data_IF_747780269997
#
_entry.id   IF_747780269997
#
_cell.length_a   1.000
_cell.length_b   1.000
_cell.length_c   1.000
_cell.angle_alpha   90.00
_cell.angle_beta   90.00
_cell.angle_gamma   90.00
#
_symmetry.space_group_name_H-M   'P 1'
#
loop_
_entity.id
_entity.type
_entity.pdbx_description
1 polymer ?
#
# COMPACT_ATOMS: atom_id res chain seq x y z
N UNK A 1 15.40 24.15 -9.72
CA UNK A 1 14.00 23.53 -9.38
C UNK A 1 14.47 22.00 -9.43
N UNK A 2 15.15 21.19 -8.64
CA UNK A 2 15.54 19.90 -9.55
C UNK A 2 14.27 18.89 -8.99
N UNK A 3 13.89 18.56 -10.32
CA UNK A 3 12.71 17.72 -10.44
C UNK A 3 12.95 16.44 -9.23
N UNK A 4 12.62 15.98 -8.17
CA UNK A 4 12.84 14.77 -7.69
C UNK A 4 12.61 13.75 -8.71
N UNK A 5 13.99 13.33 -9.07
CA UNK A 5 13.71 12.10 -9.43
C UNK A 5 12.67 10.89 -9.06
N UNK A 6 11.44 10.71 -9.56
CA UNK A 6 10.81 9.52 -9.16
C UNK A 6 12.11 8.07 -8.81
N UNK A 7 11.75 7.69 -7.54
CA UNK A 7 13.05 6.27 -7.70
C UNK A 7 12.23 4.97 -8.63
N UNK A 8 12.56 5.03 -9.33
CA UNK A 8 11.56 4.08 -10.30
C UNK A 8 12.47 3.15 -9.88
N UNK A 9 12.12 1.70 -8.67
CA UNK A 9 12.01 0.62 -8.59
C UNK A 9 12.05 -0.08 -10.10
N UNK A 10 12.93 -1.30 -9.66
CA UNK A 10 12.64 -1.87 -11.32
C UNK A 10 11.67 -3.19 -10.93
N UNK A 11 10.80 -2.82 -11.94
CA UNK A 11 9.80 -3.56 -12.06
C UNK A 11 10.05 -5.10 -12.92
N UNK A 12 9.13 -5.69 -12.83
CA UNK A 12 9.29 -6.85 -13.07
C UNK A 12 7.55 -7.49 -12.95
N UNK A 13 7.62 -9.02 -14.05
CA UNK A 13 6.12 -9.28 -14.55
C UNK A 13 5.38 -9.99 -12.99
N UNK A 14 4.40 -10.26 -13.36
CA UNK A 14 4.13 -11.17 -12.24
C UNK A 14 4.72 -12.65 -12.28
N UNK A 15 4.27 -12.68 -13.76
CA UNK A 15 5.18 -14.44 -13.85
C UNK A 15 6.04 -14.77 -13.23
N UNK A 16 7.43 -13.76 -13.40
CA UNK A 16 8.70 -13.74 -13.33
C UNK A 16 8.96 -13.46 -11.95
N UNK A 17 8.15 -12.95 -11.25
CA UNK A 17 8.20 -12.50 -9.65
C UNK A 17 7.46 -13.97 -9.21
N UNK A 18 6.78 -14.60 -9.73
CA UNK A 18 6.44 -15.72 -8.62
C UNK A 18 7.38 -16.89 -9.08
N UNK A 19 8.60 -16.97 -10.57
CA UNK A 19 9.47 -17.71 -10.42
C UNK A 19 11.00 -17.55 -9.39
N UNK A 20 10.67 -16.42 -8.91
CA UNK A 20 11.96 -16.11 -7.58
C UNK A 20 11.60 -17.31 -6.90
N UNK A 21 12.92 -17.66 -6.55
CA UNK A 21 13.14 -18.67 -5.72
C UNK A 21 12.98 -18.60 -3.82
N UNK A 22 13.18 -19.12 -3.48
CA UNK A 22 12.74 -19.26 -1.62
C UNK A 22 13.36 -17.92 -0.87
N UNK A 23 14.61 -17.61 -1.77
CA UNK A 23 15.26 -16.54 -0.80
C UNK A 23 14.62 -15.46 -1.21
N UNK A 24 13.60 -15.31 -1.84
CA UNK A 24 12.86 -13.83 -2.08
C UNK A 24 11.44 -13.62 -1.39
N UNK A 25 11.48 -12.60 -0.51
CA UNK A 25 10.21 -12.60 0.15
C UNK A 25 9.08 -11.26 -0.39
N UNK A 26 7.85 -12.15 -0.33
CA UNK A 26 6.74 -11.43 -1.31
C UNK A 26 6.21 -10.23 -0.25
N UNK A 27 6.12 -8.60 -0.01
CA UNK A 27 5.46 -8.17 0.05
C UNK A 27 3.95 -7.94 -0.95
N UNK A 28 2.65 -7.27 -0.52
CA UNK A 28 1.66 -7.21 -0.70
C UNK A 28 0.96 -6.12 -0.25
N UNK A 29 0.35 -5.26 -0.71
CA UNK A 29 0.11 -3.91 -0.66
C UNK A 29 -1.29 -3.31 -1.39
N UNK A 30 -2.13 -2.56 -0.90
CA UNK A 30 -3.51 -2.12 -1.32
C UNK A 30 -3.20 -0.45 -1.78
N UNK A 31 -3.51 -0.07 -2.78
CA UNK A 31 -4.17 1.13 -3.17
C UNK A 31 -5.67 1.25 -3.09
N UNK A 32 -5.93 1.94 -1.68
CA UNK A 32 -7.67 2.13 -2.10
C UNK A 32 -7.73 3.29 -2.16
N UNK A 33 -8.57 3.86 -3.44
CA UNK A 33 -8.74 5.47 -3.84
C UNK A 33 -10.26 5.49 -4.10
N UNK A 34 -10.49 6.28 -4.20
CA UNK A 34 -12.11 6.82 -3.99
C UNK A 34 -12.22 8.11 -4.78
N UNK A 35 -12.66 8.56 -6.13
CA UNK A 35 -12.89 10.05 -6.48
C UNK A 35 -13.89 10.98 -5.57
N UNK A 36 -13.19 12.08 -5.53
CA UNK A 36 -13.60 12.88 -4.19
C UNK A 36 -14.24 13.87 -5.20
N UNK A 37 -15.28 14.72 -5.25
CA UNK A 37 -16.07 16.33 -5.73
C UNK A 37 -15.81 16.84 -5.33
N UNK A 38 -15.34 16.54 -3.55
CA UNK A 38 -15.43 17.96 -2.75
C UNK A 38 -13.96 18.98 -3.31
N UNK A 39 -14.03 20.11 -3.06
CA UNK A 39 -13.58 21.05 -2.50
C UNK A 39 -12.75 21.63 -1.15
N UNK A 40 -11.78 21.86 -0.86
CA UNK A 40 -10.90 21.99 0.10
C UNK A 40 -10.72 23.09 0.41
N UNK A 41 -11.43 24.05 1.26
CA UNK A 41 -11.75 25.30 1.44
C UNK A 41 -12.58 26.01 0.45
N UNK A 42 -13.58 25.19 -0.51
CA UNK A 42 -14.38 25.55 -1.38
C UNK A 42 -13.85 26.45 -2.45
N UNK A 43 -12.10 25.89 -2.84
CA UNK A 43 -11.72 26.24 -3.94
C UNK A 43 -10.68 25.27 -4.64
N UNK A 44 -10.09 24.28 -3.29
CA UNK A 44 -8.95 23.47 -3.89
C UNK A 44 -9.72 21.75 -4.34
N UNK A 45 -9.96 21.62 -5.38
CA UNK A 45 -10.49 20.56 -5.90
C UNK A 45 -9.66 19.10 -5.74
N UNK A 46 -10.13 18.40 -4.50
CA UNK A 46 -9.57 17.35 -3.89
C UNK A 46 -9.50 15.94 -5.45
N UNK A 47 -10.64 15.81 -6.12
CA UNK A 47 -10.30 14.90 -7.55
C UNK A 47 -10.51 13.38 -6.83
N UNK A 48 -9.51 13.52 -6.13
CA UNK A 48 -9.37 11.40 -5.51
C UNK A 48 -8.82 11.60 -4.10
N UNK A 49 -9.11 10.71 -3.34
CA UNK A 49 -9.31 10.32 -1.84
C UNK A 49 -8.47 8.68 -1.86
N UNK A 50 -7.23 8.88 -1.62
CA UNK A 50 -6.29 7.32 -1.34
C UNK A 50 -6.06 7.16 0.10
N UNK A 51 -6.74 5.85 0.36
CA UNK A 51 -6.16 5.82 1.94
C UNK A 51 -4.44 5.33 2.09
N UNK A 52 -3.71 5.88 2.71
CA UNK A 52 -2.94 5.28 3.22
C UNK A 52 -2.57 5.23 4.78
N UNK A 53 -1.64 4.42 5.55
CA UNK A 53 -1.46 3.73 7.02
C UNK A 53 -0.44 4.76 7.60
N UNK A 54 -0.13 4.92 9.23
CA UNK A 54 0.51 5.27 9.71
C UNK A 54 1.09 4.00 10.18
N UNK A 55 2.52 3.38 9.44
CA UNK A 55 3.10 2.00 10.29
C UNK A 55 3.59 2.37 11.90
N UNK A 56 4.00 1.23 12.33
CA UNK A 56 4.37 1.46 13.70
C UNK A 56 5.98 2.16 13.61
N UNK A 57 6.82 2.31 12.16
CA UNK A 57 8.32 2.68 12.29
C UNK A 57 7.93 4.41 12.17
N UNK A 58 6.79 4.91 12.03
CA UNK A 58 6.57 6.14 12.24
C UNK A 58 5.91 6.30 10.15
N UNK A 59 6.15 5.83 9.49
CA UNK A 59 6.52 6.36 8.21
C UNK A 59 4.83 5.70 7.61
N UNK A 60 4.41 6.63 6.46
CA UNK A 60 3.29 6.49 5.76
C UNK A 60 3.38 5.10 4.57
N UNK A 61 2.33 4.20 4.62
CA UNK A 61 2.68 3.00 3.71
C UNK A 61 1.16 2.67 3.19
N UNK A 62 1.02 2.13 2.14
CA UNK A 62 -0.19 1.15 1.98
C UNK A 62 -0.50 0.15 2.70
N UNK A 63 -1.77 0.02 2.91
CA UNK A 63 -1.88 -1.16 3.80
C UNK A 63 -1.98 -2.76 3.16
N UNK A 64 -1.24 -3.30 3.89
CA UNK A 64 -0.85 -4.87 3.34
C UNK A 64 0.53 -5.02 4.29
N UNK A 65 0.98 -6.10 3.88
CA UNK A 65 2.04 -6.73 4.42
C UNK A 65 3.20 -8.05 3.69
N UNK A 66 3.87 -8.47 4.12
CA UNK A 66 4.18 -10.07 3.81
C UNK A 66 3.17 -10.90 3.78
N UNK A 67 3.72 -11.52 2.55
CA UNK A 67 2.98 -12.92 2.31
C UNK A 67 3.85 -13.86 2.20
N UNK A 68 3.54 -15.40 2.89
CA UNK A 68 4.31 -16.23 2.86
C UNK A 68 3.58 -17.32 2.11
N UNK A 69 4.58 -17.35 0.33
CA UNK A 69 4.02 -17.96 -0.44
C UNK A 69 3.68 -19.73 -0.52
N UNK A 70 4.74 -20.14 0.90
CA UNK A 70 4.11 -21.42 0.88
C UNK A 70 2.94 -22.13 1.36
N UNK A 71 2.33 -21.33 1.78
CA UNK A 71 1.00 -21.74 2.70
C UNK A 71 -0.14 -20.85 1.99
N UNK A 72 -0.04 -19.67 1.07
CA UNK A 72 -0.97 -18.67 0.52
C UNK A 72 -0.57 -18.42 -0.64
N UNK A 73 -1.78 -18.51 -1.40
CA UNK A 73 -1.50 -17.09 -2.55
C UNK A 73 -1.28 -15.72 -2.50
N UNK A 74 -0.91 -15.04 -3.26
CA UNK A 74 -0.86 -13.37 -2.76
C UNK A 74 -1.93 -12.46 -2.35
N UNK A 75 -3.41 -13.04 -3.46
CA UNK A 75 -4.50 -12.29 -2.94
C UNK A 75 -5.23 -13.15 -1.83
N UNK A 76 -4.64 -14.06 -1.13
CA UNK A 76 -5.58 -14.48 0.18
C UNK A 76 -4.44 -14.09 0.96
N UNK A 77 -3.41 -14.37 1.11
CA UNK A 77 -2.28 -13.46 2.06
C UNK A 77 -2.47 -11.79 2.54
N UNK A 78 -2.65 -11.07 1.28
CA UNK A 78 -3.15 -9.79 1.27
C UNK A 78 -4.16 -9.53 2.39
N UNK A 79 -5.41 -10.24 1.73
CA UNK A 79 -7.13 -10.64 2.06
C UNK A 79 -6.96 -10.46 3.48
N UNK A 80 -5.92 -11.64 4.24
CA UNK A 80 -5.75 -11.60 5.70
C UNK A 80 -5.29 -10.80 6.45
N UNK A 81 -4.25 -9.78 5.69
CA UNK A 81 -3.97 -9.15 6.11
C UNK A 81 -4.64 -7.49 6.28
N UNK A 82 -5.24 -7.57 5.26
CA UNK A 82 -6.00 -6.31 4.84
C UNK A 82 -7.40 -6.44 6.00
N UNK A 83 -7.78 -7.66 6.18
CA UNK A 83 -8.74 -8.23 6.88
C UNK A 83 -8.96 -8.05 8.65
N UNK A 84 -7.51 -8.00 8.96
CA UNK A 84 -6.84 -7.56 9.95
C UNK A 84 -7.13 -5.93 10.51
N UNK A 85 -6.61 -5.07 9.62
CA UNK A 85 -6.12 -3.72 9.88
C UNK A 85 -7.55 -3.06 9.08
N UNK A 86 -8.17 -3.40 8.06
CA UNK A 86 -9.48 -2.66 7.40
C UNK A 86 -10.77 -3.45 7.26
N UNK A 87 -11.29 -4.46 7.79
CA UNK A 87 -12.60 -5.30 7.61
C UNK A 87 -12.34 -6.07 6.62
N UNK A 88 -13.97 -6.39 5.96
CA UNK A 88 -14.66 -7.03 4.93
C UNK A 88 -13.72 -6.20 3.94
N UNK A 89 -12.78 -5.96 3.35
CA UNK A 89 -12.01 -5.94 2.21
C UNK A 89 -11.84 -7.13 1.16
N UNK A 90 -12.19 -7.77 -0.09
CA UNK A 90 -11.77 -8.46 -0.58
C UNK A 90 -10.77 -7.94 -1.74
N UNK A 91 -9.51 -8.27 -2.32
CA UNK A 91 -9.10 -7.85 -3.27
C UNK A 91 -9.08 -9.24 -4.24
N UNK A 92 -9.09 -8.91 -5.59
CA UNK A 92 -8.86 -10.17 -6.27
C UNK A 92 -7.77 -10.23 -7.45
N UNK A 93 -7.06 -10.88 -8.63
CA UNK A 93 -5.92 -11.10 -9.04
C UNK A 93 -6.34 -9.37 -10.44
N UNK A 94 -7.75 -9.26 -10.40
CA UNK A 94 -8.12 -8.18 -11.03
C UNK A 94 -7.48 -6.70 -10.90
N UNK A 95 -7.23 -7.14 -9.48
CA UNK A 95 -6.85 -5.52 -8.99
C UNK A 95 -5.75 -5.25 -9.07
N UNK A 96 -4.61 -6.08 -9.44
CA UNK A 96 -3.07 -6.40 -9.78
C UNK A 96 -3.33 -5.26 -10.41
N UNK A 97 -1.98 -4.32 -9.77
CA UNK A 97 -1.54 -3.19 -10.62
C UNK A 97 -0.11 -3.77 -11.12
N UNK A 98 0.64 -4.15 -10.43
CA UNK A 98 2.35 -3.78 -10.71
C UNK A 98 3.48 -4.79 -9.38
N UNK A 99 4.03 -5.18 -10.05
CA UNK A 99 5.36 -5.97 -8.91
C UNK A 99 6.93 -4.89 -9.34
N UNK A 100 7.69 -4.83 -8.17
CA UNK A 100 8.69 -3.99 -8.29
C UNK A 100 9.22 -4.44 -7.04
N UNK A 101 10.62 -5.13 -7.38
CA UNK A 101 11.72 -4.96 -6.90
C UNK A 101 12.45 -4.00 -5.90
N UNK A 102 12.59 -4.47 -4.62
CA UNK A 102 12.82 -3.33 -3.36
C UNK A 102 14.52 -3.31 -3.60
N UNK A 103 14.89 -2.28 -3.73
CA UNK A 103 16.15 -1.58 -3.39
C UNK A 103 16.97 -1.81 -2.09
N UNK A 104 17.56 -2.79 -1.91
CA UNK A 104 18.09 -3.06 -0.60
C UNK A 104 19.12 -4.25 -0.41
N UNK A 105 19.65 -4.11 0.59
CA UNK A 105 20.02 -6.31 1.37
C UNK A 105 19.57 -6.85 1.07
N UNK A 106 18.33 -6.49 1.12
CA UNK A 106 17.16 -8.22 1.39
C UNK A 106 16.22 -7.78 0.10
N UNK A 107 15.93 -9.54 -0.56
CA UNK A 107 15.80 -9.84 -1.70
C UNK A 107 13.95 -9.58 -1.37
N UNK A 108 13.55 -8.43 -1.58
CA UNK A 108 11.21 -8.52 -1.72
C UNK A 108 10.97 -8.12 -3.12
N UNK A 109 10.01 -8.84 -3.32
CA UNK A 109 8.82 -8.20 -4.64
C UNK A 109 7.96 -7.69 -3.69
N UNK A 110 7.84 -6.63 -3.91
CA UNK A 110 6.70 -5.62 -3.42
C UNK A 110 5.65 -5.70 -5.04
N UNK A 111 4.24 -6.40 -4.52
CA UNK A 111 3.05 -6.03 -5.15
C UNK A 111 2.41 -5.37 -4.85
N UNK A 112 1.75 -4.38 -5.69
CA UNK A 112 0.83 -3.39 -5.86
C UNK A 112 -0.77 -4.13 -6.77
N UNK A 113 -1.49 -3.58 -5.22
CA UNK A 113 -2.89 -3.84 -5.99
C UNK A 113 -3.64 -2.54 -6.31
N UNK A 114 -4.57 -2.19 -6.87
CA UNK A 114 -5.25 -0.87 -6.70
C UNK A 114 -6.51 -1.08 -7.13
N UNK A 115 -7.29 -0.63 -6.06
CA UNK A 115 -9.02 -0.95 -6.32
C UNK A 115 -9.47 0.23 -5.87
N UNK A 116 -10.27 0.81 -6.87
CA UNK A 116 -11.08 1.99 -6.96
C UNK A 116 -12.87 1.70 -6.05
N UNK A 117 -12.64 2.48 -4.88
CA UNK A 117 -13.97 2.58 -4.43
C UNK A 117 -15.07 4.09 -4.43
N UNK A 118 -15.96 3.40 -3.98
CA UNK A 118 -16.35 5.19 -3.87
C UNK A 118 -16.45 5.59 -2.73
N UNK A 119 -16.39 6.94 -2.43
CA UNK A 119 -16.52 7.56 -1.37
C UNK A 119 -16.82 7.11 0.28
N UNK A 120 -17.69 6.74 0.52
CA UNK A 120 -19.06 6.04 1.34
C UNK A 120 -18.16 4.78 1.58
N UNK A 121 -17.95 3.56 0.62
CA UNK A 121 -17.19 3.08 0.75
C UNK A 121 -15.62 2.79 1.26
N UNK A 122 -14.73 4.26 0.90
CA UNK A 122 -13.55 4.38 1.33
C UNK A 122 -13.60 5.07 2.88
N UNK A 123 -14.96 5.79 2.82
CA UNK A 123 -15.10 5.93 4.33
C UNK A 123 -15.56 5.19 5.62
N UNK A 124 -16.41 4.35 5.13
CA UNK A 124 -16.38 2.51 5.73
C UNK A 124 -15.50 2.09 5.92
N UNK A 125 -14.12 2.18 5.34
CA UNK A 125 -12.68 1.36 5.43
C UNK A 125 -12.07 1.57 6.68
N UNK A 126 -12.79 3.28 6.42
CA UNK A 126 -11.67 4.29 7.74
C UNK A 126 -12.47 4.10 8.90
N UNK A 127 -13.35 4.29 8.87
CA UNK A 127 -14.07 3.72 10.40
C UNK A 127 -13.76 2.06 10.65
N UNK A 128 -13.91 1.00 9.83
CA UNK A 128 -13.58 0.05 10.28
C UNK A 128 -12.41 -0.09 10.85
N UNK A 129 -11.20 0.76 9.42
CA UNK A 129 -9.67 0.90 10.23
C UNK A 129 -9.61 0.84 11.83
N UNK A 130 -10.56 1.99 12.40
CA UNK A 130 -10.39 2.57 13.61
C UNK A 130 -10.75 1.69 14.73
N UNK A 131 -11.02 1.02 14.32
CA UNK A 131 -11.90 -0.60 15.10
C UNK A 131 -11.10 -1.58 15.10
N UNK A 132 -9.87 -1.72 14.13
CA UNK A 132 -9.67 -2.89 13.87
C UNK A 132 -9.31 -3.50 14.76
N UNK A 133 -8.63 -4.58 14.90
CA UNK A 133 -7.82 -5.25 15.60
C UNK A 133 -5.94 -4.66 15.74
N UNK A 134 -5.64 -4.23 14.89
CA UNK A 134 -4.19 -3.84 14.91
C UNK A 134 -4.06 -1.85 15.42
N UNK A 135 -5.55 -1.62 15.36
CA UNK A 135 -5.53 -0.08 15.50
C UNK A 135 -4.08 -0.19 16.98
N UNK A 136 -3.61 0.95 16.45
CA UNK A 136 -2.55 1.41 18.05
C UNK A 136 -1.47 0.16 18.30
N UNK A 137 -1.52 -0.92 17.73
CA UNK A 137 -0.36 -1.90 17.44
C UNK A 137 0.56 -1.46 16.37
N UNK A 138 0.12 -2.34 14.90
CA UNK A 138 0.90 -2.04 14.13
C UNK A 138 0.39 -1.02 12.69
N UNK A 139 -0.70 -0.58 13.08
CA UNK A 139 -1.60 0.33 12.29
C UNK A 139 -1.82 1.37 12.94
N UNK A 140 -1.23 3.04 12.83
CA UNK A 140 -1.91 4.03 13.35
C UNK A 140 -2.91 4.81 12.77
N UNK A 141 -3.47 5.92 12.41
CA UNK A 141 -4.78 6.10 12.31
C UNK A 141 -4.52 6.27 10.34
N UNK A 142 -6.00 5.97 9.92
CA UNK A 142 -6.08 5.49 7.80
C UNK A 142 -5.66 7.25 8.05
N UNK A 143 -4.89 7.87 7.04
CA UNK A 143 -4.91 9.03 6.30
C UNK A 143 -4.95 9.46 5.34
N UNK A 144 -6.26 10.19 4.43
CA UNK A 144 -6.30 10.39 3.13
C UNK A 144 -5.14 11.12 2.91
N UNK A 145 -4.67 10.61 1.55
CA UNK A 145 -3.53 11.36 1.18
C UNK A 145 -3.97 12.83 0.53
N UNK A 146 -2.80 14.20 0.84
CA UNK A 146 -3.34 15.58 0.06
C UNK A 146 -3.72 15.24 -0.99
N UNK A 147 -4.95 16.56 -1.86
CA UNK A 147 -5.12 16.34 -3.28
C UNK A 147 -3.63 16.64 -4.05
N UNK A 148 -3.51 16.36 -4.72
CA UNK A 148 -2.35 16.81 -6.18
C UNK A 148 -2.61 18.28 -6.24
N UNK A 149 -0.87 18.86 -5.74
CA UNK A 149 -0.78 20.49 -6.28
C UNK A 149 -1.19 20.17 -8.11
N UNK A 150 -1.57 21.85 -7.99
CA UNK A 150 -2.20 21.93 -9.34
C UNK A 150 -0.63 21.88 -10.37
N UNK A 151 -0.38 20.96 -11.04
CA UNK A 151 1.02 20.96 -12.14
C UNK A 151 1.08 19.40 -11.70
N UNK A 152 0.44 18.65 -11.22
CA UNK A 152 0.87 16.81 -11.31
C UNK A 152 -0.33 16.44 -12.26
N UNK A 153 -0.16 15.12 -12.67
CA UNK A 153 -0.46 14.83 -14.03
C UNK A 153 -2.05 14.34 -13.86
N UNK A 154 -3.03 14.15 -14.96
CA UNK A 154 -4.41 13.73 -15.11
C UNK A 154 -5.45 12.96 -14.69
N UNK A 155 -4.30 11.84 -13.53
CA UNK A 155 -5.06 10.64 -12.73
C UNK A 155 -4.29 10.32 -11.83
N UNK A 156 -4.63 9.41 -10.59
CA UNK A 156 -4.09 8.84 -9.53
C UNK A 156 -2.66 7.91 -10.10
N UNK A 157 -3.26 7.15 -11.32
CA UNK A 157 -1.81 6.51 -11.72
C UNK A 157 -0.64 7.20 -11.84
N UNK A 158 -0.32 8.64 -12.62
CA UNK A 158 0.38 9.16 -12.10
C UNK A 158 1.40 9.82 -11.61
N UNK A 159 0.72 10.07 -10.40
CA UNK A 159 1.37 10.48 -9.29
C UNK A 159 1.48 8.43 -8.22
N UNK A 160 1.37 8.06 -8.54
CA UNK A 160 1.21 6.78 -7.58
C UNK A 160 2.95 6.52 -7.83
N UNK A 161 3.55 5.94 -9.14
CA UNK A 161 5.16 5.69 -8.90
C UNK A 161 5.61 6.33 -8.03
N UNK A 162 5.93 7.31 -8.20
CA UNK A 162 6.63 8.04 -6.92
C UNK A 162 6.24 7.73 -5.17
N UNK A 163 4.95 7.90 -5.24
CA UNK A 163 4.36 7.49 -3.61
C UNK A 163 4.49 6.13 -3.20
N UNK A 164 4.07 4.82 -4.32
CA UNK A 164 4.92 3.76 -4.21
C UNK A 164 6.30 3.30 -4.21
N UNK A 165 6.89 3.89 -4.99
CA UNK A 165 8.51 3.72 -4.72
C UNK A 165 9.08 4.16 -3.93
N UNK A 166 8.55 5.07 -3.34
CA UNK A 166 8.90 5.63 -2.06
C UNK A 166 8.02 4.50 -0.92
N UNK A 167 6.78 4.42 -0.93
CA UNK A 167 6.91 3.34 0.20
C UNK A 167 7.26 1.81 -0.14
N UNK A 168 7.64 1.67 -1.60
CA UNK A 168 8.53 0.19 -1.66
C UNK A 168 9.86 0.51 -1.22
N UNK A 169 10.67 1.19 -0.98
CA UNK A 169 11.93 1.79 -0.86
C UNK A 169 11.72 1.94 0.57
N UNK A 170 10.70 2.14 1.66
CA UNK A 170 10.56 1.81 3.10
C UNK A 170 9.93 0.42 3.19
N UNK A 171 9.19 -0.76 2.19
CA UNK A 171 8.94 -1.53 2.51
C UNK A 171 10.00 -2.43 2.96
N UNK A 172 11.96 -2.23 2.81
CA UNK A 172 12.67 -2.68 3.02
C UNK A 172 13.15 -2.73 4.56
N UNK A 173 12.94 -3.74 5.38
CA UNK A 173 13.34 -3.76 6.77
C UNK A 173 14.69 -2.87 6.65
N UNK A 174 14.39 -2.08 7.52
CA UNK A 174 16.00 -1.09 8.05
C UNK A 174 16.10 -1.67 9.48
N UNK A 175 16.96 -2.88 9.14
CA UNK A 175 17.82 -3.42 10.48
C UNK A 175 17.48 -2.73 11.73
N UNK A 176 16.69 -3.52 12.25
CA UNK A 176 16.40 -3.70 13.83
C UNK A 176 15.10 -4.14 14.00
N UNK A 177 15.40 -5.68 14.74
CA UNK A 177 14.32 -5.91 15.68
C UNK A 177 13.43 -6.98 14.71
N UNK A 178 14.16 -8.11 14.89
CA UNK A 178 13.21 -9.77 14.80
C UNK A 178 12.47 -9.25 16.27
N UNK A 179 10.78 -8.87 16.13
CA UNK A 179 10.16 -9.44 17.28
C UNK A 179 9.31 -10.48 16.41
N UNK A 180 9.83 -11.49 16.96
CA UNK A 180 9.49 -12.67 17.31
C UNK A 180 8.24 -12.57 17.84
N UNK A 181 6.68 -12.68 17.55
CA UNK A 181 5.67 -12.78 18.07
C UNK A 181 5.56 -13.96 18.75
N UNK A 182 5.33 -13.75 20.19
CA UNK A 182 5.34 -15.42 20.58
C UNK A 182 3.92 -15.74 20.52
N UNK A 183 3.79 -17.37 20.13
CA UNK A 183 2.22 -17.78 19.93
C UNK A 183 2.04 -18.06 20.78
N UNK A 184 0.79 -17.33 21.48
CA UNK A 184 -0.28 -17.27 22.68
C UNK A 184 -1.14 -18.69 21.70
#
# INVERSE_FOLDING_TARGET
>A
MSAAAVPELKQISRVEAMRLGPGWSHSCHAMLYAANPGQLFGRIPMRFSVLMQMRFDGLLGFPGGFVDRRFWSLEDGLNRVLGLGLGCLRLTEADYLSSHLTEGPHRVVAHLYARQLTLEQLHAVEISAVHSRDHGLEVGAAVRAPPPTPGFGSGPAEGTDGCWGSCVSHCTPRKTESVAFPIS
#
